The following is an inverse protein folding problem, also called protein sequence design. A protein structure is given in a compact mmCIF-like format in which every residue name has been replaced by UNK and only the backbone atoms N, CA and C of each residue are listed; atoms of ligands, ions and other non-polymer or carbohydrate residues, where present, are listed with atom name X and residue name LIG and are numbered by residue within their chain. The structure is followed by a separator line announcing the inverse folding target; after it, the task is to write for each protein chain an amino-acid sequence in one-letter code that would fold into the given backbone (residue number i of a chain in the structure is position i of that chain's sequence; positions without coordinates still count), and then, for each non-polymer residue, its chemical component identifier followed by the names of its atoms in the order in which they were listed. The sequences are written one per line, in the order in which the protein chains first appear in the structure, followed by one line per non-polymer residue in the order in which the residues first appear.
data_IF_024153251930
#
_entry.id   IF_024153251930
#
_cell.length_a   1.000
_cell.length_b   1.000
_cell.length_c   1.000
_cell.angle_alpha   90.00
_cell.angle_beta   90.00
_cell.angle_gamma   90.00
#
_symmetry.space_group_name_H-M   'P 1'
#
loop_
_entity.id
_entity.type
_entity.pdbx_description
1 polymer ?
#
# COMPACT_ATOMS: atom_id res chain seq x y z
N UNK A 1 -50.67 -32.90 31.53
CA UNK A 1 -49.02 -32.98 31.48
C UNK A 1 -48.77 -32.54 32.70
N UNK A 2 -47.74 -33.56 33.83
CA UNK A 2 -46.99 -33.43 34.82
C UNK A 2 -46.17 -32.30 34.35
N UNK A 3 -45.80 -31.79 35.19
CA UNK A 3 -44.33 -30.57 35.14
C UNK A 3 -43.45 -31.30 34.45
N UNK A 4 -43.11 -32.65 34.64
CA UNK A 4 -41.88 -33.44 34.63
C UNK A 4 -41.88 -33.68 33.01
N UNK A 5 -43.44 -34.39 32.65
CA UNK A 5 -43.31 -34.40 31.08
C UNK A 5 -43.02 -32.68 30.03
N UNK A 6 -43.45 -32.20 30.52
CA UNK A 6 -43.12 -30.69 29.99
C UNK A 6 -42.02 -30.86 30.05
N UNK A 7 -41.07 -30.81 31.02
CA UNK A 7 -39.79 -30.46 30.81
C UNK A 7 -39.12 -31.10 30.13
N UNK A 8 -39.13 -32.79 30.12
CA UNK A 8 -38.65 -33.91 29.06
C UNK A 8 -38.75 -33.38 27.44
N UNK A 9 -39.97 -32.76 27.08
CA UNK A 9 -40.54 -32.62 25.83
C UNK A 9 -39.33 -31.10 25.83
N UNK A 10 -39.15 -30.16 26.31
CA UNK A 10 -38.47 -29.12 26.54
C UNK A 10 -36.95 -29.28 25.93
N UNK A 11 -36.31 -30.56 26.83
CA UNK A 11 -34.93 -30.69 26.76
C UNK A 11 -34.83 -31.73 25.17
N UNK A 12 -35.74 -32.31 24.84
CA UNK A 12 -35.72 -33.40 23.39
C UNK A 12 -35.69 -32.00 21.87
N UNK A 13 -35.91 -30.66 22.44
CA UNK A 13 -36.65 -29.91 21.65
C UNK A 13 -35.22 -29.03 21.32
N UNK A 14 -35.04 -28.61 22.78
CA UNK A 14 -33.74 -27.21 22.77
C UNK A 14 -32.68 -28.14 22.66
N UNK A 15 -32.21 -29.56 23.44
CA UNK A 15 -30.57 -29.73 23.20
C UNK A 15 -30.31 -29.69 21.94
N UNK A 16 -30.75 -30.25 20.93
CA UNK A 16 -30.60 -30.23 19.45
C UNK A 16 -29.87 -29.40 19.30
N UNK A 17 -30.78 -27.98 19.24
CA UNK A 17 -30.88 -26.97 18.99
C UNK A 17 -29.75 -25.70 19.68
N UNK A 18 -29.44 -25.65 21.33
CA UNK A 18 -28.24 -25.65 21.59
C UNK A 18 -26.76 -26.44 21.19
N UNK A 19 -26.97 -27.64 20.70
CA UNK A 19 -25.69 -28.38 20.35
C UNK A 19 -25.53 -27.87 18.76
N UNK A 20 -26.05 -27.57 18.01
CA UNK A 20 -25.62 -26.84 16.54
C UNK A 20 -25.37 -25.64 16.75
N UNK A 21 -26.03 -24.73 17.39
CA UNK A 21 -25.44 -23.34 18.16
C UNK A 21 -24.18 -23.68 18.88
N UNK A 22 -23.82 -24.40 19.58
CA UNK A 22 -22.14 -24.86 20.20
C UNK A 22 -20.95 -25.14 19.47
N UNK A 23 -21.79 -25.85 18.12
CA UNK A 23 -20.71 -25.84 16.91
C UNK A 23 -20.68 -24.56 16.03
N UNK A 24 -21.53 -23.72 15.92
CA UNK A 24 -21.57 -22.54 15.06
C UNK A 24 -20.68 -21.43 16.00
N UNK A 25 -20.86 -21.36 17.14
CA UNK A 25 -19.92 -20.45 18.29
C UNK A 25 -18.88 -21.30 18.09
N UNK A 26 -18.23 -22.01 18.10
CA UNK A 26 -16.89 -22.80 18.20
C UNK A 26 -16.10 -22.30 16.94
N UNK A 27 -16.69 -22.29 15.48
CA UNK A 27 -16.44 -22.18 14.23
C UNK A 27 -16.12 -21.00 13.97
N UNK A 28 -17.21 -20.06 14.84
CA UNK A 28 -16.89 -18.65 14.83
C UNK A 28 -15.64 -18.03 15.87
N UNK A 29 -15.43 -18.72 17.13
CA UNK A 29 -14.33 -18.32 17.54
C UNK A 29 -12.98 -18.88 17.02
N UNK A 30 -13.25 -19.76 16.64
CA UNK A 30 -11.78 -20.07 15.28
C UNK A 30 -12.06 -19.12 14.54
N UNK A 31 -12.69 -18.61 13.57
CA UNK A 31 -12.79 -17.76 12.25
C UNK A 31 -11.86 -16.72 12.93
N UNK A 32 -12.38 -15.74 14.29
CA UNK A 32 -11.92 -14.71 14.88
C UNK A 32 -10.71 -14.62 15.04
N UNK A 33 -10.25 -15.87 15.66
CA UNK A 33 -8.50 -15.86 15.86
C UNK A 33 -7.57 -16.31 14.47
N UNK A 34 -8.06 -17.32 13.86
CA UNK A 34 -7.22 -16.94 12.66
C UNK A 34 -7.37 -16.15 11.87
N UNK A 35 -8.86 -15.26 11.94
CA UNK A 35 -8.20 -14.10 10.99
C UNK A 35 -7.76 -12.89 11.74
N UNK A 36 -7.58 -12.65 13.01
CA UNK A 36 -6.52 -11.71 13.55
C UNK A 36 -5.27 -12.49 13.08
N UNK A 37 -4.67 -13.60 13.35
CA UNK A 37 -3.62 -14.10 12.77
C UNK A 37 -3.69 -13.41 11.62
N UNK A 38 -4.17 -14.02 10.78
CA UNK A 38 -3.81 -13.76 9.40
C UNK A 38 -3.71 -12.29 8.71
N UNK A 39 -4.87 -11.39 9.67
CA UNK A 39 -4.79 -10.16 9.55
C UNK A 39 -3.61 -9.22 9.92
N UNK A 40 -2.93 -10.10 11.15
CA UNK A 40 -1.83 -9.05 11.44
C UNK A 40 -0.50 -9.24 10.98
N UNK A 41 -0.78 -10.88 9.99
CA UNK A 41 0.42 -11.38 9.42
C UNK A 41 0.71 -10.41 7.81
N UNK A 42 -0.62 -10.35 7.44
CA UNK A 42 -0.65 -9.78 6.24
C UNK A 42 -0.44 -8.52 6.30
N UNK A 43 -0.82 -7.62 7.14
CA UNK A 43 -0.07 -6.05 7.46
C UNK A 43 1.19 -6.21 8.35
N UNK A 44 1.63 -6.93 8.91
CA UNK A 44 2.90 -7.14 8.97
C UNK A 44 3.26 -6.97 7.43
N UNK A 45 3.71 -7.75 6.75
CA UNK A 45 4.05 -8.19 5.01
C UNK A 45 3.99 -7.28 4.39
N UNK A 46 2.91 -6.05 4.55
CA UNK A 46 2.66 -5.08 3.74
C UNK A 46 3.34 -3.88 3.79
N UNK A 47 3.84 -3.97 5.61
CA UNK A 47 4.82 -2.70 6.05
C UNK A 47 6.27 -3.01 5.77
N UNK A 48 6.07 -4.25 6.07
CA UNK A 48 7.74 -4.65 5.78
C UNK A 48 8.31 -4.25 4.23
N UNK A 49 7.28 -4.74 3.06
CA UNK A 49 7.67 -4.80 1.97
C UNK A 49 7.33 -3.29 1.34
N UNK A 50 6.45 -2.45 2.12
CA UNK A 50 6.51 -0.89 1.89
C UNK A 50 8.18 -0.17 2.59
N UNK A 51 8.21 -0.45 3.30
CA UNK A 51 9.77 0.09 3.94
C UNK A 51 10.91 -0.27 3.07
N UNK A 52 10.83 -1.63 2.58
CA UNK A 52 11.96 -1.62 1.09
C UNK A 52 11.62 -0.99 0.30
N UNK A 53 10.77 -0.88 -0.59
CA UNK A 53 10.39 0.10 -1.54
C UNK A 53 11.19 0.97 -2.03
N UNK A 54 11.70 1.89 -1.02
CA UNK A 54 12.70 2.94 -1.06
C UNK A 54 13.99 2.55 -1.25
N UNK A 55 14.55 1.63 -0.96
CA UNK A 55 16.05 0.77 -1.22
C UNK A 55 15.69 1.04 -2.97
N UNK A 56 16.57 1.71 -3.09
CA UNK A 56 16.68 2.28 -5.10
C UNK A 56 17.08 0.87 -5.58
N UNK A 57 16.03 0.86 -7.14
CA UNK A 57 16.54 -0.87 -8.08
C UNK A 57 17.97 -0.37 -8.60
N UNK A 58 18.41 0.82 -8.31
CA UNK A 58 19.37 1.08 -8.74
C UNK A 58 20.63 2.15 -7.88
N UNK A 59 21.87 1.81 -7.56
CA UNK A 59 22.42 1.93 -6.85
C UNK A 59 23.28 3.52 -7.46
N UNK A 60 23.35 3.79 -9.00
CA UNK A 60 23.85 4.92 -9.24
C UNK A 60 23.16 5.68 -9.80
N UNK A 61 21.75 5.58 -8.70
CA UNK A 61 21.03 7.50 -8.97
C UNK A 61 21.44 7.69 -7.23
N UNK A 62 21.91 7.58 -6.71
CA UNK A 62 21.68 8.40 -5.81
C UNK A 62 22.84 9.75 -5.55
N UNK A 63 23.30 9.64 -6.84
CA UNK A 63 24.38 10.80 -6.83
C UNK A 63 23.70 12.32 -8.10
N UNK A 64 22.93 13.17 -6.78
CA UNK A 64 22.54 14.80 -7.49
C UNK A 64 21.95 15.33 -6.73
N UNK A 65 22.48 16.25 -6.16
CA UNK A 65 21.73 17.45 -4.79
C UNK A 65 20.46 18.11 -5.25
N UNK A 66 19.79 17.23 -6.23
CA UNK A 66 18.16 17.78 -6.50
C UNK A 66 17.43 16.80 -6.96
N UNK A 67 17.72 15.26 -6.60
CA UNK A 67 16.90 14.31 -7.23
C UNK A 67 16.18 13.60 -5.94
N UNK A 68 16.21 13.63 -4.96
CA UNK A 68 15.93 13.10 -3.66
C UNK A 68 14.24 12.55 -4.02
N UNK A 69 13.35 13.10 -4.97
CA UNK A 69 11.87 13.12 -5.04
C UNK A 69 11.69 11.81 -6.39
N UNK A 70 12.44 11.40 -6.65
CA UNK A 70 12.47 10.12 -8.25
C UNK A 70 13.13 8.75 -7.70
N UNK A 71 12.58 8.43 -6.60
CA UNK A 71 12.53 7.31 -5.38
C UNK A 71 11.76 6.06 -6.20
N UNK A 72 12.30 5.30 -7.59
CA UNK A 72 11.50 4.03 -8.16
C UNK A 72 11.16 2.85 -7.39
N UNK A 73 10.43 2.68 -6.85
CA UNK A 73 10.06 2.00 -5.67
C UNK A 73 10.21 0.59 -6.62
N UNK A 74 11.55 -0.31 -5.66
CA UNK A 74 11.75 -1.63 -5.76
C UNK A 74 10.46 -2.64 -6.12
N UNK A 75 10.08 -3.17 -6.71
CA UNK A 75 8.69 -3.87 -7.03
C UNK A 75 8.57 -5.30 -6.59
N UNK A 76 10.09 -5.96 -7.29
CA UNK A 76 10.22 -7.08 -6.60
C UNK A 76 11.37 -7.46 -5.27
N UNK A 77 11.86 -6.27 -4.80
CA UNK A 77 12.36 -6.42 -3.34
C UNK A 77 11.19 -6.48 -2.84
N UNK A 78 10.26 -5.71 -3.21
CA UNK A 78 8.75 -5.21 -2.18
C UNK A 78 8.16 -7.11 -2.09
N UNK A 79 8.48 -7.47 -3.06
CA UNK A 79 7.81 -8.89 -3.10
C UNK A 79 8.31 -10.19 -2.86
N UNK A 80 9.57 -9.81 -2.62
CA UNK A 80 10.07 -10.89 -1.96
C UNK A 80 10.46 -10.93 -0.66
N UNK A 81 10.30 -9.49 0.12
CA UNK A 81 10.00 -9.16 1.23
C UNK A 81 8.66 -9.48 1.94
N UNK A 82 7.63 -9.41 1.04
CA UNK A 82 5.90 -9.58 1.25
C UNK A 82 5.79 -11.14 1.12
N UNK A 83 6.69 -11.81 0.73
CA UNK A 83 6.38 -12.95 0.53
C UNK A 83 7.64 -13.99 1.86
N UNK A 84 8.65 -13.54 1.77
CA UNK A 84 8.83 -13.95 3.25
C UNK A 84 8.32 -13.45 4.48
N UNK A 85 7.94 -12.35 4.83
CA UNK A 85 7.39 -11.84 6.06
C UNK A 85 6.06 -12.65 6.09
N UNK A 86 4.98 -13.36 4.97
CA UNK A 86 4.14 -13.59 5.12
C UNK A 86 4.50 -15.35 5.51
N UNK A 87 5.60 -16.47 5.18
CA UNK A 87 5.72 -16.61 5.16
C UNK A 87 5.97 -17.52 6.23
N UNK A 88 7.18 -16.48 7.26
CA UNK A 88 7.64 -16.35 8.41
C UNK A 88 5.81 -16.50 9.32
N UNK A 89 5.10 -15.60 9.17
CA UNK A 89 4.19 -15.26 10.05
C UNK A 89 3.25 -16.95 10.15
N UNK A 90 3.01 -17.64 9.14
CA UNK A 90 2.35 -18.34 8.69
C UNK A 90 3.39 -19.73 8.86
N UNK A 91 4.29 -19.53 9.22
CA UNK A 91 5.36 -20.98 9.71
C UNK A 91 5.51 -21.96 7.85
N UNK A 92 4.99 -21.03 6.92
CA UNK A 92 5.67 -22.13 5.82
C UNK A 92 6.85 -21.70 5.13
N UNK A 93 7.99 -21.17 5.38
CA UNK A 93 9.24 -20.29 5.05
C UNK A 93 9.87 -21.67 4.26
N UNK A 94 9.88 -23.14 4.81
CA UNK A 94 10.58 -24.24 4.08
C UNK A 94 9.87 -24.76 3.30
N UNK A 95 8.72 -24.68 3.01
CA UNK A 95 7.41 -25.17 2.05
C UNK A 95 7.20 -23.91 0.88
N UNK A 96 7.90 -24.45 -0.52
CA UNK A 96 7.72 -23.80 -1.77
C UNK A 96 6.77 -23.75 -1.43
N UNK A 97 5.75 -25.32 -1.94
CA UNK A 97 4.24 -25.83 -2.21
C UNK A 97 3.42 -25.17 -1.57
N UNK A 98 3.38 -24.87 -0.23
CA UNK A 98 2.83 -24.27 0.60
C UNK A 98 2.82 -22.28 0.59
N UNK A 99 3.53 -21.93 -0.18
CA UNK A 99 3.79 -20.40 -0.55
C UNK A 99 3.01 -20.59 -1.67
N UNK A 100 3.56 -21.10 -2.77
CA UNK A 100 2.64 -21.29 -3.87
C UNK A 100 1.37 -21.26 -3.38
N UNK A 101 0.95 -22.08 -2.27
CA UNK A 101 -0.84 -22.47 -2.43
C UNK A 101 -1.43 -21.27 -1.53
N UNK A 102 -0.13 -20.15 -0.70
CA UNK A 102 -1.33 -19.08 -0.30
C UNK A 102 -1.38 -17.75 -1.41
N UNK A 103 -0.66 -17.85 -2.33
CA UNK A 103 -0.82 -17.04 -3.57
C UNK A 103 -2.12 -17.15 -4.03
N UNK A 104 -2.48 -18.85 -3.84
CA UNK A 104 -4.16 -18.89 -4.61
C UNK A 104 -4.97 -17.85 -3.94
N UNK A 105 -4.74 -17.90 -2.86
CA UNK A 105 -5.92 -16.64 -1.71
C UNK A 105 -5.63 -15.23 -1.92
N UNK A 106 -4.38 -14.80 -2.91
CA UNK A 106 -4.22 -13.51 -2.87
C UNK A 106 -3.96 -13.18 -4.36
N UNK A 107 -5.74 -12.54 -4.80
CA UNK A 107 -6.04 -12.15 -6.40
C UNK A 107 -4.98 -11.31 -6.72
N UNK A 108 -4.56 -10.50 -5.97
CA UNK A 108 -3.50 -9.33 -6.64
C UNK A 108 -2.77 -8.80 -5.23
N UNK A 109 -1.18 -8.42 -5.85
CA UNK A 109 -0.70 -7.42 -4.72
C UNK A 109 -0.35 -6.14 -5.87
N UNK A 110 -0.73 -4.94 -5.13
CA UNK A 110 -0.71 -3.67 -5.65
C UNK A 110 0.37 -2.93 -5.29
N UNK A 111 1.54 -2.56 -6.11
CA UNK A 111 1.86 -1.64 -5.73
C UNK A 111 1.83 -0.37 -6.17
N UNK A 112 1.80 0.61 -5.01
CA UNK A 112 1.46 2.37 -5.66
C UNK A 112 3.22 2.71 -5.49
N UNK A 113 3.37 3.03 -6.54
CA UNK A 113 4.32 4.30 -7.31
C UNK A 113 4.26 5.44 -7.48
N UNK A 114 5.19 6.55 -7.21
CA UNK A 114 4.94 7.77 -7.38
C UNK A 114 4.12 8.18 -8.25
N UNK A 115 4.52 7.64 -9.43
CA UNK A 115 3.66 8.55 -11.18
C UNK A 115 2.91 7.39 -11.49
N UNK A 116 2.32 6.19 -10.98
CA UNK A 116 2.30 5.12 -11.41
C UNK A 116 1.81 4.09 -10.46
N UNK A 117 1.40 3.00 -10.40
CA UNK A 117 1.30 1.46 -10.44
C UNK A 117 1.66 0.45 -10.95
N UNK A 118 2.29 -0.93 -9.89
CA UNK A 118 1.91 -2.17 -10.50
C UNK A 118 1.03 -2.77 -9.81
N UNK A 119 0.27 -4.17 -10.73
CA UNK A 119 -0.92 -5.15 -10.40
C UNK A 119 0.39 -6.18 -10.27
N UNK A 120 0.70 -7.22 -9.54
CA UNK A 120 0.78 -8.79 -9.84
C UNK A 120 -0.40 -9.37 -9.79
N UNK A 121 -0.72 -10.51 -10.50
CA UNK A 121 -1.98 -10.62 -10.99
C UNK A 121 -1.79 -12.76 -11.39
N UNK A 122 -2.44 -13.47 -10.90
CA UNK A 122 -2.27 -14.80 -11.64
C UNK A 122 -2.84 -14.70 -13.25
N UNK A 123 -1.72 -14.73 -13.91
CA UNK A 123 -2.05 -15.05 -15.38
C UNK A 123 -1.86 -16.71 -15.57
N UNK A 124 -2.70 -16.81 -17.30
CA UNK A 124 -2.72 -18.45 -17.72
C UNK A 124 -1.36 -18.57 -19.00
N UNK A 125 -0.40 -19.06 -18.68
CA UNK A 125 0.38 -19.32 -20.29
C UNK A 125 0.04 -20.08 -20.58
N UNK A 126 -0.06 -19.89 -21.96
CA UNK A 126 -0.90 -20.58 -23.27
C UNK A 126 0.89 -21.28 -23.72
N UNK A 127 1.32 -22.79 -22.44
CA UNK A 127 2.47 -23.39 -22.86
C UNK A 127 1.92 -24.24 -24.08
N UNK A 128 2.56 -24.39 -25.36
CA UNK A 128 1.84 -25.17 -26.58
C UNK A 128 1.61 -26.09 -26.40
N UNK A 129 1.94 -27.15 -24.90
CA UNK A 129 0.98 -28.29 -24.39
C UNK A 129 -0.07 -27.89 -23.60
N UNK A 130 -0.51 -28.63 -23.83
CA UNK A 130 -2.35 -28.69 -23.28
C UNK A 130 -2.60 -28.91 -21.55
N UNK A 131 -1.49 -28.21 -21.08
CA UNK A 131 -1.35 -28.09 -19.92
C UNK A 131 -1.01 -26.57 -19.32
N UNK A 132 -2.33 -25.72 -18.74
CA UNK A 132 -2.04 -24.00 -18.59
C UNK A 132 -1.70 -24.26 -17.52
N UNK A 133 -0.21 -23.35 -17.46
CA UNK A 133 0.20 -22.95 -15.84
C UNK A 133 0.07 -21.88 -15.74
N UNK A 134 0.09 -21.54 -14.65
CA UNK A 134 -0.44 -20.31 -13.80
C UNK A 134 0.78 -20.05 -13.19
N UNK A 135 1.12 -18.42 -13.43
CA UNK A 135 2.48 -17.88 -12.91
C UNK A 135 1.99 -16.08 -12.70
N UNK A 136 2.41 -15.90 -11.79
CA UNK A 136 2.41 -14.47 -11.23
C UNK A 136 2.74 -13.51 -12.18
N UNK A 137 2.21 -12.65 -12.45
CA UNK A 137 2.79 -11.74 -13.46
C UNK A 137 3.20 -10.72 -13.53
N UNK A 138 3.74 -9.69 -13.23
CA UNK A 138 3.44 -8.01 -13.37
C UNK A 138 2.84 -7.58 -14.42
N UNK A 139 2.07 -6.46 -13.90
CA UNK A 139 1.13 -5.91 -15.08
C UNK A 139 2.22 -4.92 -15.43
N UNK A 140 2.35 -4.08 -16.97
CA UNK A 140 2.90 -3.13 -16.82
C UNK A 140 2.51 -1.60 -16.07
N UNK A 141 3.71 -1.22 -15.96
CA UNK A 141 3.26 0.13 -15.04
C UNK A 141 2.04 1.11 -15.40
N UNK A 142 1.08 1.55 -14.62
CA UNK A 142 0.02 1.91 -14.97
C UNK A 142 -0.56 3.37 -14.36
N UNK A 143 -0.15 4.54 -15.22
CA UNK A 143 0.16 6.09 -14.80
C UNK A 143 -1.43 6.11 -14.65
N UNK A 144 -1.25 7.24 -13.46
CA UNK A 144 -2.68 7.88 -12.48
C UNK A 144 -3.29 8.66 -13.98
N UNK A 145 -3.95 8.59 -14.44
CA UNK A 145 -4.42 9.02 -15.92
C UNK A 145 -5.79 10.04 -16.02
N UNK A 146 -5.90 11.22 -16.38
CA UNK A 146 -7.22 11.90 -16.12
C UNK A 146 -6.86 12.47 -17.49
N UNK A 147 -8.16 12.14 -18.02
CA UNK A 147 -8.68 13.14 -19.84
C UNK A 147 -9.57 14.25 -19.64
N UNK A 148 -9.73 15.14 -19.89
CA UNK A 148 -10.59 16.49 -20.04
C UNK A 148 -11.59 16.33 -21.27
N UNK A 149 -12.66 16.80 -21.75
CA UNK A 149 -13.58 16.55 -22.80
C UNK A 149 -12.83 17.52 -23.94
N UNK A 150 -12.04 18.22 -23.53
CA UNK A 150 -11.29 19.17 -24.27
C UNK A 150 -10.21 18.40 -24.76
N UNK A 151 -9.77 17.07 -24.41
CA UNK A 151 -8.72 16.58 -24.92
C UNK A 151 -7.13 16.50 -24.43
N UNK A 152 -7.35 17.32 -23.49
CA UNK A 152 -6.05 17.56 -22.67
C UNK A 152 -6.06 16.50 -21.51
N UNK A 153 -4.80 16.17 -21.10
CA UNK A 153 -4.82 14.80 -20.53
C UNK A 153 -3.56 15.12 -19.82
N UNK A 154 -3.85 14.53 -18.21
CA UNK A 154 -2.44 14.56 -17.48
C UNK A 154 -2.61 13.50 -16.80
N UNK A 155 -1.38 13.08 -16.31
CA UNK A 155 -1.03 11.93 -15.43
C UNK A 155 -0.30 13.03 -14.11
N UNK A 156 -1.30 12.36 -13.29
CA UNK A 156 -0.62 12.38 -11.85
C UNK A 156 0.52 12.01 -11.15
N UNK A 157 1.33 12.53 -10.29
CA UNK A 157 1.78 12.01 -9.09
C UNK A 157 0.90 11.69 -8.04
N UNK A 158 2.08 10.86 -6.87
CA UNK A 158 1.25 11.08 -5.91
C UNK A 158 1.14 12.45 -4.85
N UNK A 159 1.75 13.29 -5.47
CA UNK A 159 2.14 14.83 -4.98
C UNK A 159 1.30 16.01 -6.02
N UNK A 160 1.96 16.94 -5.47
CA UNK A 160 1.09 18.38 -7.06
C UNK A 160 1.77 18.10 -8.26
N UNK A 161 2.72 17.51 -8.41
CA UNK A 161 3.33 17.66 -9.95
C UNK A 161 2.76 17.11 -10.86
N UNK A 162 2.75 17.17 -11.97
CA UNK A 162 1.87 16.69 -12.87
C UNK A 162 2.77 16.57 -14.59
N UNK A 163 2.47 15.30 -15.40
CA UNK A 163 2.89 15.75 -16.50
C UNK A 163 1.56 16.01 -17.17
N UNK A 164 1.41 16.91 -18.01
CA UNK A 164 0.16 17.25 -18.83
C UNK A 164 0.22 17.48 -19.83
N UNK A 165 -0.66 16.60 -20.95
CA UNK A 165 -0.48 17.24 -22.42
C UNK A 165 -2.07 18.45 -22.99
N UNK A 166 -1.28 19.56 -22.81
CA UNK A 166 -2.27 20.87 -23.46
C UNK A 166 -2.67 20.73 -24.76
N UNK A 167 -4.15 19.90 -25.21
CA UNK A 167 -4.47 20.05 -26.31
C UNK A 167 -4.46 21.58 -26.96
N UNK A 168 -4.82 22.35 -26.45
CA UNK A 168 -4.87 23.68 -26.67
C UNK A 168 -3.82 24.29 -28.08
N UNK A 169 -2.27 24.05 -26.45
CA UNK A 169 -1.30 24.54 -27.76
C UNK A 169 -0.15 23.42 -28.41
N UNK A 170 -0.82 22.02 -28.03
CA UNK A 170 -0.97 20.90 -28.68
C UNK A 170 0.83 20.67 -27.90
N UNK A 171 0.98 20.44 -26.89
CA UNK A 171 2.44 20.10 -26.12
C UNK A 171 2.15 19.77 -24.93
N UNK A 172 3.62 18.76 -24.37
CA UNK A 172 3.58 18.42 -23.23
C UNK A 172 3.89 19.43 -22.39
N UNK A 173 3.79 19.29 -21.11
CA UNK A 173 4.01 20.38 -20.16
C UNK A 173 4.37 19.33 -18.96
N UNK A 174 5.07 20.09 -18.06
CA UNK A 174 5.37 19.45 -16.55
C UNK A 174 5.66 20.20 -15.52
N UNK A 175 5.04 19.85 -14.55
CA UNK A 175 5.60 20.74 -13.00
C UNK A 175 4.59 20.71 -11.97
N UNK A 176 4.45 21.61 -10.89
CA UNK A 176 3.76 21.64 -10.11
C UNK A 176 2.41 22.54 -10.52
N UNK A 177 1.50 21.76 -10.26
CA UNK A 177 -0.03 22.11 -10.37
C UNK A 177 -0.17 24.06 -10.64
N UNK A 178 0.92 24.63 -9.52
CA UNK A 178 0.60 26.21 -9.34
C UNK A 178 1.33 26.65 -9.89
N UNK A 179 2.38 25.78 -10.48
CA UNK A 179 3.32 27.23 -11.92
C UNK A 179 2.71 26.56 -12.85
N UNK A 180 1.74 25.26 -13.49
CA UNK A 180 1.11 25.37 -14.62
C UNK A 180 -0.03 25.74 -14.38
N UNK A 181 -0.49 26.15 -13.35
CA UNK A 181 -2.01 27.21 -13.43
C UNK A 181 -1.35 28.44 -14.17
N UNK A 182 -0.64 28.94 -14.13
CA UNK A 182 -0.31 30.04 -14.71
C UNK A 182 0.45 30.23 -16.01
N UNK A 183 0.30 29.18 -16.75
CA UNK A 183 0.61 28.77 -17.78
C UNK A 183 0.36 28.46 -18.83
N UNK A 184 -0.71 27.84 -18.23
CA UNK A 184 -1.69 26.98 -19.11
C UNK A 184 -3.35 27.42 -19.08
N UNK A 185 -3.95 26.89 -19.92
CA UNK A 185 -5.59 27.04 -20.14
C UNK A 185 -6.34 25.42 -19.74
N UNK A 186 -5.62 24.43 -18.95
CA UNK A 186 -6.35 23.30 -18.83
C UNK A 186 -7.04 23.90 -17.09
N UNK A 187 -8.22 23.72 -17.45
CA UNK A 187 -9.52 23.99 -16.09
C UNK A 187 -9.13 23.35 -15.17
N UNK A 188 -8.73 22.03 -15.29
CA UNK A 188 -8.14 21.27 -14.02
C UNK A 188 -7.21 21.67 -13.30
N UNK A 189 -5.88 22.26 -13.93
CA UNK A 189 -5.39 23.16 -13.03
C UNK A 189 -5.37 23.90 -12.47
N UNK A 190 -6.36 25.21 -12.70
CA UNK A 190 -6.69 26.60 -12.28
C UNK A 190 -7.12 26.43 -10.66
N UNK A 191 -7.62 25.45 -10.43
CA UNK A 191 -8.13 25.85 -9.06
C UNK A 191 -7.47 24.59 -8.17
N UNK A 192 -7.19 24.61 -7.46
CA UNK A 192 -5.76 23.76 -6.32
C UNK A 192 -6.67 22.84 -5.78
N UNK A 193 -8.13 23.14 -5.22
CA UNK A 193 -8.75 22.46 -4.36
C UNK A 193 -9.60 21.30 -5.51
N UNK A 194 -9.98 21.50 -6.51
CA UNK A 194 -10.54 21.06 -7.36
C UNK A 194 -9.82 20.15 -7.89
N UNK A 195 -8.83 20.50 -8.32
CA UNK A 195 -7.33 19.52 -8.37
C UNK A 195 -7.04 18.28 -7.51
N UNK A 196 -6.89 18.69 -6.22
CA UNK A 196 -6.52 17.64 -5.09
C UNK A 196 -7.96 16.54 -5.24
N UNK A 197 -8.76 17.50 -5.23
CA UNK A 197 -10.07 16.33 -5.57
C UNK A 197 -10.31 15.26 -6.88
N UNK A 198 -10.09 15.50 -7.73
CA UNK A 198 -10.24 14.93 -8.78
C UNK A 198 -8.63 13.94 -8.91
N UNK A 199 -7.88 14.32 -8.64
CA UNK A 199 -6.12 13.94 -8.48
C UNK A 199 -6.65 12.29 -7.47
N UNK A 200 -7.23 12.28 -6.22
CA UNK A 200 -7.66 11.84 -5.42
C UNK A 200 -8.20 11.10 -5.98
N UNK A 201 -9.55 11.61 -6.21
CA UNK A 201 -10.60 10.26 -6.68
C UNK A 201 -10.18 9.53 -7.97
N UNK A 202 -9.50 10.11 -9.03
CA UNK A 202 -9.09 9.55 -10.48
C UNK A 202 -7.72 8.44 -9.86
N UNK A 203 -6.85 8.60 -9.11
CA UNK A 203 -6.18 7.84 -8.56
C UNK A 203 -6.68 6.51 -7.90
N UNK A 204 -7.58 6.69 -6.75
CA UNK A 204 -8.26 5.67 -6.42
C UNK A 204 -9.27 4.87 -7.31
N UNK A 205 -10.26 5.44 -7.79
CA UNK A 205 -11.11 5.28 -9.06
C UNK A 205 -10.23 4.06 -9.90
N UNK A 206 -9.21 4.53 -10.57
CA UNK A 206 -8.48 3.98 -11.28
C UNK A 206 -7.96 2.86 -10.89
N UNK A 207 -7.28 2.43 -9.64
CA UNK A 207 -6.83 1.37 -9.08
C UNK A 207 -7.59 0.25 -9.12
N UNK A 208 -8.83 0.78 -8.30
CA UNK A 208 -10.02 0.11 -7.74
C UNK A 208 -10.87 -0.79 -9.08
N UNK A 209 -11.00 -0.01 -10.19
CA UNK A 209 -11.16 -0.37 -11.54
C UNK A 209 -10.44 -1.59 -12.34
N UNK A 210 -9.16 -1.35 -11.96
CA UNK A 210 -8.47 -2.33 -12.27
C UNK A 210 -8.22 -3.61 -11.36
N UNK A 211 -8.12 -3.42 -9.93
CA UNK A 211 -7.74 -4.20 -8.97
C UNK A 211 -9.38 -4.87 -9.51
N UNK A 212 -10.28 -4.59 -9.80
CA UNK A 212 -11.85 -5.05 -10.21
C UNK A 212 -11.78 -6.12 -11.38
N UNK A 213 -11.16 -6.20 -12.43
CA UNK A 213 -10.85 -6.74 -13.41
C UNK A 213 -9.67 -7.94 -13.43
N UNK A 214 -8.59 -7.46 -12.45
CA UNK A 214 -7.86 -8.43 -11.83
C UNK A 214 -8.98 -9.93 -10.89
N UNK A 215 -9.19 -9.02 -10.07
CA UNK A 215 -10.20 -9.97 -9.42
C UNK A 215 -11.21 -11.11 -10.33
N UNK A 216 -11.64 -10.43 -10.92
CA UNK A 216 -12.70 -11.11 -12.12
C UNK A 216 -11.85 -11.92 -12.88
N UNK A 217 -10.71 -11.96 -13.17
CA UNK A 217 -9.71 -13.09 -14.13
C UNK A 217 -8.78 -13.77 -13.01
N UNK A 218 -8.53 -13.55 -11.74
CA UNK A 218 -8.44 -14.39 -10.42
C UNK A 218 -9.62 -15.70 -10.59
N UNK A 219 -11.20 -15.03 -10.55
CA UNK A 219 -11.93 -16.01 -10.09
C UNK A 219 -12.30 -17.01 -11.45
N UNK A 220 -11.70 -16.79 -12.69
CA UNK A 220 -11.79 -17.67 -13.97
C UNK A 220 -10.61 -18.60 -13.40
N UNK A 221 -9.73 -18.71 -13.26
CA UNK A 221 -8.52 -19.04 -12.74
C UNK A 221 -9.02 -20.19 -11.78
N UNK A 222 -9.69 -19.27 -10.46
CA UNK A 222 -9.75 -20.05 -8.84
C UNK A 222 -10.92 -21.36 -9.53
N UNK A 223 -12.03 -20.97 -10.38
CA UNK A 223 -13.09 -21.91 -11.11
C UNK A 223 -12.66 -23.12 -12.00
N UNK A 224 -11.28 -23.00 -12.73
CA UNK A 224 -10.52 -23.88 -13.34
C UNK A 224 -9.78 -25.10 -12.34
N UNK A 225 -9.48 -24.19 -11.35
CA UNK A 225 -8.68 -25.20 -9.89
C UNK A 225 -9.41 -25.68 -9.45
N UNK A 226 -11.06 -25.42 -9.28
CA UNK A 226 -11.84 -25.95 -8.55
C UNK A 226 -11.99 -25.37 -6.85
N UNK A 227 -11.00 -24.13 -7.05
CA UNK A 227 -11.65 -23.06 -5.95
C UNK A 227 -13.53 -22.91 -6.08
N UNK A 228 -14.37 -22.98 -5.13
CA UNK A 228 -15.23 -22.80 -5.12
C UNK A 228 -15.89 -21.56 -4.70
N UNK A 229 -14.68 -21.01 -4.02
CA UNK A 229 -14.84 -19.67 -3.34
C UNK A 229 -14.96 -18.13 -4.65
N UNK A 230 -15.95 -17.41 -4.69
CA UNK A 230 -15.77 -16.37 -5.65
C UNK A 230 -15.21 -15.19 -4.72
N UNK A 231 -14.19 -15.04 -5.41
CA UNK A 231 -13.53 -13.37 -4.83
C UNK A 231 -13.96 -12.23 -5.29
N UNK A 232 -14.33 -11.19 -4.08
CA UNK A 232 -15.02 -10.26 -4.75
C UNK A 232 -13.76 -8.58 -3.85
N UNK A 233 -14.44 -7.66 -4.93
CA UNK A 233 -13.27 -6.18 -4.27
C UNK A 233 -13.72 -6.42 -2.51
N UNK A 234 -12.64 -5.90 -1.84
CA UNK A 234 -13.07 -5.63 -0.62
C UNK A 234 -13.75 -4.49 -0.32
N UNK A 235 -14.22 -4.23 0.64
CA UNK A 235 -14.94 -2.49 1.45
C UNK A 235 -13.47 -2.13 2.10
N UNK A 236 -12.92 -1.47 1.10
CA UNK A 236 -12.24 -0.33 1.70
C UNK A 236 -12.94 1.24 2.19
N UNK A 237 -12.41 1.83 3.29
CA UNK A 237 -13.03 3.12 3.35
C UNK A 237 -12.81 4.25 2.58
N UNK A 238 -12.99 5.13 2.28
CA UNK A 238 -12.70 6.60 1.40
C UNK A 238 -11.41 7.11 1.89
N UNK A 239 -11.13 7.06 3.28
CA UNK A 239 -9.99 6.95 3.96
C UNK A 239 -8.89 6.55 4.32
N UNK A 240 -9.22 4.94 4.18
CA UNK A 240 -7.92 4.13 3.89
C UNK A 240 -7.41 4.62 2.24
N UNK A 241 -8.19 4.61 1.50
CA UNK A 241 -8.03 4.84 0.31
C UNK A 241 -7.26 6.10 -0.36
N UNK A 242 -7.41 7.16 0.94
CA UNK A 242 -6.92 8.49 1.06
C UNK A 242 -5.91 8.17 1.29
N UNK A 243 -5.33 7.43 2.41
CA UNK A 243 -4.22 7.55 2.95
C UNK A 243 -3.16 6.44 2.29
N UNK A 244 -3.67 5.74 1.61
CA UNK A 244 -2.49 4.75 0.94
C UNK A 244 -2.11 5.44 -0.36
N UNK A 245 -2.82 6.74 -1.10
CA UNK A 245 -1.98 7.46 -2.37
C UNK A 245 -1.09 8.81 -1.67
N UNK A 246 -1.36 8.96 -0.45
CA UNK A 246 -0.34 10.45 -0.26
C UNK A 246 1.23 9.75 0.24
N UNK A 247 1.54 8.24 -0.20
CA UNK A 247 2.69 8.00 -0.41
C UNK A 247 2.84 6.74 -1.30
N UNK A 248 4.07 6.19 -1.60
CA UNK A 248 4.37 4.81 -2.25
C UNK A 248 3.86 4.16 -1.03
N UNK A 249 3.64 2.50 -1.51
CA UNK A 249 3.39 1.98 -0.69
C UNK A 249 2.59 0.33 -1.09
N UNK A 250 2.55 -0.71 -0.39
CA UNK A 250 1.71 -1.83 -0.65
C UNK A 250 0.54 -2.27 -0.33
N UNK A 251 -0.30 -2.90 -1.15
CA UNK A 251 -1.76 -3.24 -0.98
C UNK A 251 -1.87 -4.50 -1.33
N UNK A 252 -2.13 -5.47 -0.40
CA UNK A 252 -2.83 -7.07 -0.21
C UNK A 252 -3.89 -7.23 -0.02
N UNK A 253 -4.55 -8.11 -0.94
CA UNK A 253 -5.75 -8.92 -0.27
C UNK A 253 -5.73 -10.51 -0.35
N UNK A 254 -6.21 -11.12 0.98
CA UNK A 254 -6.52 -12.07 1.27
C UNK A 254 -7.99 -12.67 1.43
N UNK A 255 -8.27 -13.76 0.39
CA UNK A 255 -9.86 -14.11 0.39
C UNK A 255 -10.25 -15.92 0.36
N UNK A 256 -11.09 -15.93 1.15
CA UNK A 256 -11.50 -17.28 0.93
C UNK A 256 -10.70 -18.65 1.36
N UNK A 257 -9.95 -18.34 2.90
CA UNK A 257 -9.67 -19.01 3.69
C UNK A 257 -10.56 -19.57 4.11
N UNK A 258 -11.08 -21.17 3.90
CA UNK A 258 -12.26 -21.68 5.16
C UNK A 258 -11.83 -22.18 6.49
N UNK A 259 -12.68 -21.29 7.39
CA UNK A 259 -12.34 -21.87 8.61
C UNK A 259 -13.71 -22.14 9.22
N UNK A 260 -14.13 -23.58 9.67
CA UNK A 260 -15.37 -24.23 9.56
C UNK A 260 -16.30 -23.73 8.68
N UNK A 261 -17.78 -23.13 9.31
CA UNK A 261 -18.20 -22.66 8.24
C UNK A 261 -18.27 -21.12 7.96
N UNK A 262 -17.32 -20.84 8.22
CA UNK A 262 -17.07 -19.05 8.19
C UNK A 262 -15.75 -19.48 6.99
N UNK A 263 -15.61 -18.07 6.04
CA UNK A 263 -15.09 -17.59 5.44
C UNK A 263 -13.68 -16.46 6.18
N UNK A 264 -12.48 -16.46 5.50
CA UNK A 264 -11.74 -15.09 6.03
C UNK A 264 -11.30 -14.37 4.70
N UNK A 265 -11.59 -13.12 5.26
CA UNK A 265 -11.60 -12.06 4.10
C UNK A 265 -10.76 -11.00 4.40
N UNK A 266 -9.59 -10.69 3.86
CA UNK A 266 -8.80 -9.70 4.75
C UNK A 266 -8.34 -9.11 3.52
N UNK A 267 -8.12 -7.71 3.87
CA UNK A 267 -7.20 -6.97 3.31
C UNK A 267 -5.94 -5.63 4.17
N UNK A 268 -4.29 -5.33 3.38
CA UNK A 268 -3.90 -4.51 4.50
C UNK A 268 -3.24 -3.73 3.12
N UNK A 269 -2.91 -2.81 3.56
CA UNK A 269 -2.58 -1.46 3.34
C UNK A 269 -1.26 -1.19 3.94
N UNK A 270 0.18 -1.06 3.44
CA UNK A 270 1.47 -1.20 3.80
C UNK A 270 2.36 0.56 3.03
N UNK A 271 2.15 1.46 3.67
CA UNK A 271 2.89 2.87 3.71
C UNK A 271 4.10 2.58 3.31
N UNK A 272 5.05 2.81 2.30
CA UNK A 272 6.74 2.71 2.58
C UNK A 272 7.00 4.01 2.91
N UNK A 273 6.26 5.47 3.34
CA UNK A 273 6.91 6.47 4.05
C UNK A 273 8.09 5.79 5.21
N UNK A 274 9.32 6.08 4.76
CA UNK A 274 9.70 6.59 5.63
C UNK A 274 9.94 7.70 6.51
N UNK A 275 9.45 7.85 7.48
CA UNK A 275 9.96 8.95 8.34
C UNK A 275 11.10 9.69 8.15
N UNK A 276 10.79 10.41 7.37
CA UNK A 276 12.25 11.24 7.09
C UNK A 276 12.21 11.74 8.31
N UNK A 277 13.11 11.51 9.14
CA UNK A 277 13.94 12.09 10.54
C UNK A 277 14.18 13.03 9.61
N UNK A 278 13.67 14.21 10.30
CA UNK A 278 14.11 15.59 10.03
C UNK A 278 15.85 15.75 10.48
N UNK A 279 16.58 16.13 9.07
CA UNK A 279 17.71 16.15 9.43
C UNK A 279 18.45 17.15 10.43
N UNK A 280 19.18 16.37 11.37
CA UNK A 280 19.88 17.53 12.36
C UNK A 280 20.86 18.21 12.05
N UNK A 281 20.71 19.48 11.65
CA UNK A 281 21.98 20.27 11.33
C UNK A 281 23.07 20.88 12.40
N UNK A 282 24.05 20.53 12.50
CA UNK A 282 25.34 21.32 13.52
C UNK A 282 25.41 22.28 12.93
N UNK A 283 25.65 23.21 13.67
CA UNK A 283 26.06 24.93 12.75
C UNK A 283 26.91 25.93 14.26
N UNK A 284 27.75 26.40 13.94
CA UNK A 284 28.48 27.46 14.66
C UNK A 284 28.12 28.81 14.69
N UNK A 285 27.81 29.33 16.19
CA UNK A 285 27.80 30.47 16.73
C UNK A 285 28.72 31.49 16.15
N UNK A 286 28.61 32.45 15.18
CA UNK A 286 30.31 33.10 14.32
C UNK A 286 30.26 33.95 16.35
N UNK A 287 29.57 34.36 17.14
CA UNK A 287 29.72 35.33 17.78
C UNK A 287 30.30 34.60 19.24
N UNK A 288 30.02 33.60 19.44
CA UNK A 288 30.65 32.41 21.24
C UNK A 288 31.42 31.09 20.68
N UNK A 289 31.59 30.90 19.07
CA UNK A 289 32.07 30.01 18.54
C UNK A 289 31.19 28.44 19.07
N UNK A 290 30.15 28.83 19.90
CA UNK A 290 29.79 26.72 20.53
C UNK A 290 28.95 26.32 19.57
N UNK A 291 29.28 25.27 19.25
CA UNK A 291 28.92 24.75 18.33
C UNK A 291 26.86 23.84 19.10
N UNK A 292 26.34 24.01 17.64
CA UNK A 292 24.49 23.99 18.28
C UNK A 292 24.37 22.92 17.15
N UNK A 293 23.34 21.90 18.02
CA UNK A 293 22.44 21.42 16.64
C UNK A 293 21.04 21.85 17.24
N UNK A 294 20.52 21.45 15.50
CA UNK A 294 19.15 21.14 15.51
C UNK A 294 18.27 21.12 14.40
N UNK A 295 17.36 20.84 14.44
CA UNK A 295 16.07 20.01 13.18
C UNK A 295 16.41 21.19 11.87
N UNK A 296 16.52 20.84 10.70
CA UNK A 296 16.43 21.43 9.54
C UNK A 296 15.35 22.24 9.69
N UNK A 297 14.44 22.14 9.84
CA UNK A 297 13.21 23.05 10.47
C UNK A 297 13.01 24.56 11.28
N UNK A 298 14.50 24.25 12.02
CA UNK A 298 14.20 25.19 12.42
C UNK A 298 14.97 26.17 11.95
N UNK A 299 14.28 27.76 11.75
CA UNK A 299 14.53 28.86 10.88
C UNK A 299 15.58 29.88 11.65
N UNK A 300 17.00 28.88 12.09
CA UNK A 300 18.20 29.59 12.61
C UNK A 300 19.30 29.94 11.32
N UNK A 301 19.71 31.48 11.15
CA UNK A 301 20.32 31.87 10.34
C UNK A 301 22.10 31.90 10.89
N UNK A 302 22.30 30.28 11.33
CA UNK A 302 23.73 30.03 11.77
C UNK A 302 23.92 29.38 10.47
N UNK A 303 25.42 29.39 9.92
CA UNK A 303 26.53 28.56 9.27
C UNK A 303 25.81 27.24 9.43
N UNK A 304 25.58 26.32 8.68
CA UNK A 304 25.20 24.65 8.67
C UNK A 304 26.81 24.33 8.28
N UNK A 305 27.45 23.34 9.31
CA UNK A 305 29.06 22.88 8.87
C UNK A 305 28.68 21.50 8.61
N UNK A 306 27.82 20.96 9.51
CA UNK A 306 27.21 19.70 9.25
C UNK A 306 26.20 19.17 9.40
N UNK A 307 25.94 17.85 8.97
CA UNK A 307 24.04 17.21 9.01
C UNK A 307 24.72 15.88 9.41
N UNK A 308 23.71 16.01 10.68
CA UNK A 308 23.99 14.08 11.53
C UNK A 308 22.68 13.62 11.32
N UNK A 309 22.44 12.04 11.62
CA UNK A 309 21.35 11.36 11.46
C UNK A 309 20.40 11.15 12.36
N UNK A 310 21.05 11.76 13.85
CA UNK A 310 20.19 11.81 14.92
C UNK A 310 21.24 12.90 16.07
N UNK A 311 20.25 13.35 17.04
CA UNK A 311 21.05 14.44 18.07
C UNK A 311 21.75 13.34 19.10
N UNK A 312 21.83 12.08 19.40
CA UNK A 312 22.76 11.26 19.91
C UNK A 312 24.61 11.75 19.13
N UNK A 313 24.69 11.24 17.79
CA UNK A 313 25.83 11.64 17.09
C UNK A 313 26.08 12.67 17.17
N UNK A 314 25.51 14.05 16.59
CA UNK A 314 25.69 15.36 17.20
C UNK A 314 26.18 15.73 18.42
N UNK A 315 25.38 15.68 19.50
CA UNK A 315 25.92 15.76 20.92
C UNK A 315 27.37 14.97 21.27
N UNK A 316 27.48 13.83 20.86
CA UNK A 316 29.30 12.99 20.95
C UNK A 316 30.00 13.76 20.01
N UNK A 317 29.88 14.18 18.88
CA UNK A 317 30.48 15.06 18.41
C UNK A 317 30.60 16.54 19.01
N UNK A 318 30.45 16.91 20.36
CA UNK A 318 30.29 18.31 20.73
C UNK A 318 29.38 19.50 20.54
N UNK A 319 27.79 19.14 19.64
CA UNK A 319 27.58 19.77 19.58
C UNK A 319 26.24 19.88 20.66
N UNK A 320 26.03 21.26 20.87
CA UNK A 320 24.44 21.17 22.19
C UNK A 320 23.22 21.66 21.52
N UNK A 321 22.47 21.10 22.37
CA UNK A 321 20.91 21.34 21.74
C UNK A 321 20.75 22.64 21.65
N UNK A 322 20.17 22.93 20.47
CA UNK A 322 19.18 24.42 20.26
C UNK A 322 17.77 24.74 20.59
N UNK A 323 17.29 25.58 21.58
CA UNK A 323 16.16 25.60 21.77
C UNK A 323 15.34 26.34 20.88
N UNK A 324 14.61 25.69 20.00
CA UNK A 324 13.86 25.70 18.78
C UNK A 324 12.57 26.57 19.21
N UNK A 325 12.30 26.63 20.55
CA UNK A 325 11.20 27.30 21.09
C UNK A 325 10.82 28.58 20.88
N UNK A 326 11.12 29.59 20.18
CA UNK A 326 11.01 31.11 19.86
C UNK A 326 10.84 31.22 18.51
N UNK A 327 9.73 30.62 17.76
CA UNK A 327 8.42 31.24 17.64
C UNK A 327 7.14 30.61 17.72
#
# INVERSE_FOLDING_TARGET
MKITELSIVFVLLFFPLFWIISLHTQDAEEANYLGHRYRSALQTAVMDAGAVMHQNEKQNDEAGYDSTKFVKADKELALITFTQTMALNMGIQDDPAAIRNMFNYIPAVVILDYDGYYMLSTETELTGNREDSFRQVWSPKRPYTYSDSNGSSINFTLDDYVYAYDASAGKWIEGFQKELATTTQIPLLQDTNVFEQVRRSRIVTTVQNNLADVINRHNEFARKNGISYTFTMPLITQEDWYNSINDTGVMAFIQGIGVGDQKINNYAIGGGRLVKKTAIVGGVDPLTGIKYYYPSTCGNGYRAEEVFTDAREAAAQGYFEYNCSNR
#
